data_IF_658329454103
#
_entry.id   IF_658329454103
#
_cell.length_a   1.000
_cell.length_b   1.000
_cell.length_c   1.000
_cell.angle_alpha   90.00
_cell.angle_beta   90.00
_cell.angle_gamma   90.00
#
_symmetry.space_group_name_H-M   'P 1'
#
loop_
_entity.id
_entity.type
_entity.pdbx_description
1 polymer ?
#
# COMPACT_ATOMS: atom_id res chain seq x y z
N UNK A 1 -8.22 -7.52 -28.79
CA UNK A 1 -7.32 -8.54 -27.91
C UNK A 1 -6.73 -7.85 -27.44
N UNK A 2 -5.38 -7.01 -27.41
CA UNK A 2 -4.67 -6.19 -26.29
C UNK A 2 -5.29 -5.46 -25.45
N UNK A 3 -5.77 -4.29 -26.26
CA UNK A 3 -6.84 -3.33 -25.32
C UNK A 3 -7.71 -4.12 -24.35
N UNK A 4 -8.60 -5.00 -24.63
CA UNK A 4 -9.40 -5.82 -24.09
C UNK A 4 -8.85 -6.63 -23.19
N UNK A 5 -7.64 -7.02 -23.25
CA UNK A 5 -6.78 -8.21 -22.06
C UNK A 5 -6.58 -6.86 -21.21
N UNK A 6 -6.25 -5.64 -21.36
CA UNK A 6 -6.10 -5.14 -20.18
C UNK A 6 -7.51 -4.08 -19.58
N UNK A 7 -7.85 -3.88 -20.63
CA UNK A 7 -9.24 -3.40 -19.52
C UNK A 7 -9.91 -4.96 -18.71
N UNK A 8 -10.15 -5.99 -19.12
CA UNK A 8 -10.41 -7.12 -18.11
C UNK A 8 -9.61 -7.40 -17.19
N UNK A 9 -8.13 -7.30 -17.20
CA UNK A 9 -7.35 -6.92 -15.92
C UNK A 9 -7.60 -5.48 -15.19
N UNK A 10 -7.79 -4.69 -15.65
CA UNK A 10 -8.25 -3.35 -14.63
C UNK A 10 -9.19 -3.75 -13.89
N UNK A 11 -10.34 -4.56 -14.60
CA UNK A 11 -11.69 -4.95 -13.77
C UNK A 11 -11.24 -5.63 -12.40
N UNK A 12 -10.59 -6.80 -13.02
CA UNK A 12 -9.94 -7.83 -12.13
C UNK A 12 -9.33 -6.98 -10.99
N UNK A 13 -8.37 -6.44 -11.20
CA UNK A 13 -7.76 -5.68 -10.24
C UNK A 13 -8.49 -4.54 -9.51
N UNK A 14 -9.38 -3.94 -9.91
CA UNK A 14 -10.58 -3.13 -9.15
C UNK A 14 -11.74 -4.12 -8.39
N UNK A 15 -11.34 -5.17 -8.89
CA UNK A 15 -12.53 -6.37 -7.81
C UNK A 15 -11.79 -6.83 -6.76
N UNK A 16 -10.54 -6.93 -7.23
CA UNK A 16 -9.97 -7.20 -5.64
C UNK A 16 -9.79 -6.67 -4.93
N UNK A 17 -9.89 -4.95 -4.52
CA UNK A 17 -9.95 -4.17 -3.73
C UNK A 17 -11.01 -4.06 -2.84
N UNK A 18 -11.06 -4.10 -1.70
CA UNK A 18 -12.60 -4.69 -1.12
C UNK A 18 -12.82 -3.28 0.17
N UNK A 19 -11.82 -2.33 0.16
CA UNK A 19 -11.30 -1.00 0.97
C UNK A 19 -10.82 0.20 0.71
N UNK A 20 -10.97 1.33 1.17
CA UNK A 20 -9.59 2.16 1.35
C UNK A 20 -8.25 1.57 1.64
N UNK A 21 -7.30 2.34 1.82
CA UNK A 21 -5.73 1.74 2.17
C UNK A 21 -5.89 1.43 3.23
N UNK A 22 -5.75 0.32 4.06
CA UNK A 22 -5.39 -0.36 5.09
C UNK A 22 -4.62 0.19 5.63
N UNK A 23 -5.35 1.04 7.65
CA UNK A 23 -4.79 1.88 8.43
C UNK A 23 -3.69 1.66 8.83
N UNK A 24 -3.15 0.48 9.26
CA UNK A 24 -1.96 -0.25 9.81
C UNK A 24 -0.76 0.25 8.34
N UNK A 25 -1.34 0.31 7.76
CA UNK A 25 -0.36 0.71 6.38
C UNK A 25 -0.27 2.00 6.34
N UNK A 26 -1.08 2.76 6.74
CA UNK A 26 -1.10 4.50 6.65
C UNK A 26 -0.14 4.73 7.75
N UNK A 27 -0.48 4.41 8.68
CA UNK A 27 0.33 4.37 10.13
C UNK A 27 1.70 4.40 9.33
N UNK A 28 1.72 2.70 9.37
CA UNK A 28 3.86 2.59 8.81
C UNK A 28 4.16 3.43 8.04
N UNK A 29 3.31 4.00 7.10
CA UNK A 29 3.77 5.06 6.42
C UNK A 29 4.31 6.11 6.88
N UNK A 30 3.49 6.73 7.63
CA UNK A 30 3.54 7.76 8.08
C UNK A 30 4.78 7.70 9.12
N UNK A 31 4.78 7.08 9.62
CA UNK A 31 5.74 7.19 11.54
C UNK A 31 7.12 6.59 11.43
N UNK A 32 7.21 5.69 10.33
CA UNK A 32 8.50 4.94 10.25
C UNK A 32 8.72 4.90 8.79
N UNK A 33 7.91 4.20 7.84
CA UNK A 33 8.54 4.26 6.54
C UNK A 33 9.30 5.58 5.95
N UNK A 34 8.43 6.54 6.04
CA UNK A 34 8.89 7.72 4.83
C UNK A 34 9.48 8.73 5.76
N UNK A 35 9.75 8.87 7.07
CA UNK A 35 10.01 9.45 7.69
C UNK A 35 11.89 8.70 7.51
N UNK A 36 12.04 7.52 7.39
CA UNK A 36 13.42 7.23 7.31
C UNK A 36 13.83 7.21 5.99
N UNK A 37 13.29 7.44 4.94
CA UNK A 37 13.37 7.75 3.61
C UNK A 37 13.86 8.65 3.37
N UNK A 38 13.03 10.09 4.19
CA UNK A 38 13.18 11.56 3.69
C UNK A 38 14.65 12.01 4.68
N UNK A 39 14.88 10.81 5.76
CA UNK A 39 15.88 11.16 6.63
C UNK A 39 16.97 10.95 5.79
N UNK A 40 17.39 9.80 5.03
CA UNK A 40 18.32 9.53 4.01
C UNK A 40 18.70 10.23 2.55
N UNK A 41 17.15 10.92 2.42
CA UNK A 41 17.17 11.68 1.52
C UNK A 41 17.40 13.72 2.48
N UNK A 42 17.62 13.64 3.68
CA UNK A 42 18.31 14.98 4.24
C UNK A 42 19.77 14.63 4.58
N UNK A 43 19.75 13.80 4.58
CA UNK A 43 21.34 13.38 4.98
C UNK A 43 22.75 13.29 3.93
N UNK A 44 21.92 13.07 2.43
CA UNK A 44 22.79 13.04 1.30
C UNK A 44 22.24 13.88 -0.14
N UNK A 45 20.68 14.21 -0.09
CA UNK A 45 20.13 14.30 -1.08
C UNK A 45 20.93 15.87 -1.92
N UNK A 46 21.50 16.60 -1.14
CA UNK A 46 22.00 18.02 -1.99
C UNK A 46 23.28 17.59 -2.89
N UNK A 47 23.78 16.29 -2.10
CA UNK A 47 25.19 15.95 -3.04
C UNK A 47 24.97 14.90 -4.31
N UNK A 48 24.18 14.09 -3.78
CA UNK A 48 24.03 13.57 -5.64
C UNK A 48 22.81 14.11 -6.29
N UNK A 49 22.09 15.06 -6.14
CA UNK A 49 21.34 15.86 -6.87
C UNK A 49 22.01 17.01 -7.69
N UNK A 50 23.17 17.50 -6.61
CA UNK A 50 24.27 18.84 -7.34
C UNK A 50 23.58 19.89 -7.39
N UNK A 51 21.82 20.10 -6.75
CA UNK A 51 21.37 21.35 -7.65
C UNK A 51 20.64 21.72 -6.38
N UNK A 52 20.95 23.02 -5.43
CA UNK A 52 20.27 23.27 -4.53
C UNK A 52 18.95 23.60 -4.99
N UNK A 53 18.70 24.14 -5.63
CA UNK A 53 17.06 24.45 -5.85
C UNK A 53 16.25 23.16 -6.15
N UNK A 54 16.86 22.36 -6.67
CA UNK A 54 15.89 21.50 -6.83
C UNK A 54 15.94 20.20 -5.50
N UNK A 55 16.92 20.33 -4.80
CA UNK A 55 16.99 19.94 -3.35
C UNK A 55 16.25 20.47 -2.03
N UNK A 56 15.86 21.87 -2.37
CA UNK A 56 15.30 22.19 -1.90
C UNK A 56 13.43 22.24 -2.16
N UNK A 57 13.16 22.40 -3.50
CA UNK A 57 11.95 21.74 -3.92
C UNK A 57 11.38 20.48 -3.12
N UNK A 58 12.36 19.82 -3.42
CA UNK A 58 11.95 18.22 -2.97
C UNK A 58 11.81 17.73 -1.65
N UNK A 59 13.06 18.70 -0.50
CA UNK A 59 12.65 19.27 0.64
C UNK A 59 11.52 19.62 1.24
N UNK A 60 11.10 20.50 0.67
CA UNK A 60 9.49 21.48 0.90
C UNK A 60 8.33 20.46 0.31
N UNK A 61 8.67 19.47 -0.11
CA UNK A 61 7.54 18.87 -0.98
C UNK A 61 7.94 17.89 -0.40
N UNK A 62 8.67 16.76 0.48
CA UNK A 62 8.88 15.83 1.34
C UNK A 62 7.87 16.71 3.01
N UNK A 63 8.05 17.66 3.31
CA UNK A 63 8.02 18.20 4.53
C UNK A 63 6.28 18.45 4.44
N UNK A 64 5.70 19.14 3.41
CA UNK A 64 4.34 18.98 3.02
C UNK A 64 3.61 17.92 2.72
N UNK A 65 3.89 16.66 2.02
CA UNK A 65 3.68 15.87 1.77
C UNK A 65 3.67 15.25 3.40
N UNK A 66 4.08 14.77 4.37
CA UNK A 66 4.02 14.22 5.60
C UNK A 66 3.30 15.10 5.84
N UNK A 67 3.15 16.61 6.51
CA UNK A 67 1.93 17.17 7.07
C UNK A 67 0.78 17.04 6.56
N UNK A 68 0.77 17.15 5.35
CA UNK A 68 -0.67 17.01 4.60
C UNK A 68 -1.48 15.38 5.31
N UNK A 69 -0.66 14.50 5.32
CA UNK A 69 -1.13 12.97 5.45
C UNK A 69 -1.02 12.63 6.90
N UNK A 70 -0.60 13.70 7.77
CA UNK A 70 -1.12 14.02 8.77
C UNK A 70 -2.07 14.72 9.16
N UNK A 71 -3.16 15.40 8.84
CA UNK A 71 -4.23 15.80 8.28
C UNK A 71 -5.18 14.63 7.74
N UNK A 72 -4.75 14.25 6.32
CA UNK A 72 -5.60 13.31 6.01
C UNK A 72 -6.06 11.96 6.99
N UNK A 73 -5.43 11.63 7.66
CA UNK A 73 -5.62 10.85 8.98
C UNK A 73 -7.28 11.19 9.96
N UNK A 74 -7.47 12.16 9.23
CA UNK A 74 -8.72 12.63 9.68
C UNK A 74 -9.86 11.97 8.68
N UNK A 75 -9.41 11.21 7.50
CA UNK A 75 -10.24 11.07 6.59
C UNK A 75 -10.55 9.52 6.39
N UNK A 76 -10.22 8.77 7.51
CA UNK A 76 -10.12 7.73 8.26
C UNK A 76 -11.95 6.75 7.38
N UNK A 77 -12.84 7.38 7.77
CA UNK A 77 -14.34 6.95 7.35
C UNK A 77 -14.69 6.76 5.78
N UNK A 78 -14.19 7.82 4.97
CA UNK A 78 -14.44 7.55 3.50
C UNK A 78 -13.00 7.34 2.92
N UNK A 79 -11.98 7.52 3.56
CA UNK A 79 -10.65 6.86 3.11
C UNK A 79 -10.00 7.24 1.56
N UNK A 80 -10.72 8.28 1.19
CA UNK A 80 -10.27 9.13 -0.55
C UNK A 80 -9.14 9.36 -0.05
N UNK A 81 -8.92 10.68 1.35
CA UNK A 81 -7.76 11.42 1.29
C UNK A 81 -6.22 10.81 1.93
N UNK A 82 -7.34 9.64 2.87
CA UNK A 82 -6.12 8.93 3.05
C UNK A 82 -5.52 7.97 2.33
N UNK A 83 -6.33 7.26 1.06
CA UNK A 83 -5.52 6.19 0.11
C UNK A 83 -4.61 7.24 -0.76
N UNK A 84 -5.27 8.55 -0.91
CA UNK A 84 -3.95 9.30 -1.99
C UNK A 84 -3.24 10.11 -1.37
N UNK A 85 -3.05 10.18 -0.22
CA UNK A 85 -2.18 10.95 0.97
C UNK A 85 -1.00 9.29 1.04
N UNK A 86 -1.55 7.96 0.89
CA UNK A 86 -0.84 7.19 0.84
C UNK A 86 0.28 6.82 -0.60
N UNK A 87 -0.22 7.42 -1.41
CA UNK A 87 0.05 7.19 -2.77
C UNK A 87 1.10 8.05 -2.99
N UNK A 88 0.82 9.65 -2.14
CA UNK A 88 1.90 10.40 -2.44
C UNK A 88 3.25 10.25 -1.56
N UNK A 89 2.93 9.68 -0.12
CA UNK A 89 3.95 9.31 0.61
C UNK A 89 4.94 7.98 -0.45
N UNK A 90 3.84 7.24 -0.51
CA UNK A 90 4.89 5.99 -1.26
C UNK A 90 5.61 6.97 -2.74
N UNK A 91 5.10 7.36 -3.27
CA UNK A 91 5.80 8.11 -4.58
C UNK A 91 7.30 8.84 -4.03
N UNK A 92 7.08 9.73 -3.37
CA UNK A 92 7.90 10.79 -2.87
C UNK A 92 8.99 10.38 -1.46
N UNK A 93 8.39 8.59 -1.00
CA UNK A 93 9.25 7.97 -0.12
C UNK A 93 10.33 7.35 -1.35
N UNK A 94 10.13 6.65 -2.01
CA UNK A 94 10.66 6.25 -3.66
C UNK A 94 11.80 6.73 -3.86
N UNK A 95 11.36 7.86 -4.02
CA UNK A 95 12.46 9.18 -4.72
C UNK A 95 13.55 9.28 -3.55
N UNK A 96 12.87 9.89 -2.61
CA UNK A 96 14.20 9.66 -1.12
C UNK A 96 14.88 8.39 -0.93
N UNK A 97 14.25 7.75 -0.88
CA UNK A 97 14.91 5.80 -0.61
C UNK A 97 16.06 5.95 -1.65
N UNK A 98 16.01 6.24 -3.10
CA UNK A 98 16.92 6.02 -4.22
C UNK A 98 17.91 7.48 -4.10
N UNK A 99 17.83 8.31 -4.25
CA UNK A 99 18.38 9.54 -3.50
C UNK A 99 19.57 9.08 -2.46
N UNK A 100 18.56 8.59 -1.00
CA UNK A 100 19.49 8.09 0.17
C UNK A 100 20.35 7.46 0.05
N UNK A 101 20.36 6.01 -1.04
CA UNK A 101 21.12 4.81 -1.38
C UNK A 101 21.97 4.96 -2.51
N UNK A 102 21.57 6.12 -3.13
CA UNK A 102 22.65 6.59 -3.89
C UNK A 102 23.59 7.25 -3.02
N UNK A 103 23.21 8.49 -2.82
CA UNK A 103 24.39 8.82 -1.56
C UNK A 103 25.63 7.96 -1.02
N UNK A 104 24.45 7.16 -0.36
CA UNK A 104 25.42 6.13 1.11
C UNK A 104 26.59 5.30 -0.15
N UNK A 105 26.21 4.77 -1.19
CA UNK A 105 27.06 4.21 -2.15
C UNK A 105 27.97 5.19 -3.21
N UNK A 106 28.10 6.76 -2.67
CA UNK A 106 28.63 7.16 -3.92
C UNK A 106 28.73 7.17 -5.55
N UNK A 107 27.17 6.46 -5.63
CA UNK A 107 26.65 6.14 -7.02
C UNK A 107 26.24 6.76 -7.16
N UNK A 108 25.95 8.04 -8.05
CA UNK A 108 25.36 8.79 -8.71
C UNK A 108 25.09 8.47 -10.15
N UNK A 109 25.38 7.47 -11.11
CA UNK A 109 25.08 7.07 -12.25
C UNK A 109 23.62 6.67 -12.09
N UNK A 110 23.21 7.55 -13.65
CA UNK A 110 21.96 6.91 -14.06
C UNK A 110 20.68 7.27 -12.80
N UNK A 111 20.92 8.16 -12.23
CA UNK A 111 20.19 8.17 -11.02
C UNK A 111 18.71 8.63 -11.76
N UNK A 112 18.15 9.20 -12.63
CA UNK A 112 16.95 9.39 -13.27
C UNK A 112 16.33 7.93 -13.45
N UNK A 113 17.47 6.65 -14.47
CA UNK A 113 16.47 5.96 -14.55
C UNK A 113 16.41 4.94 -13.27
N UNK A 114 17.18 5.19 -11.90
CA UNK A 114 16.92 4.65 -10.95
C UNK A 114 15.78 4.70 -10.46
N UNK A 115 15.34 6.35 -10.49
CA UNK A 115 14.03 6.95 -9.84
C UNK A 115 12.88 6.46 -10.76
N UNK A 116 12.69 6.38 -11.72
CA UNK A 116 12.08 5.63 -12.54
C UNK A 116 11.73 4.21 -12.74
N UNK A 117 12.69 3.57 -12.49
CA UNK A 117 13.00 1.75 -12.33
C UNK A 117 11.26 1.12 -11.57
N UNK A 118 10.50 1.94 -10.81
CA UNK A 118 9.72 1.36 -9.92
C UNK A 118 8.10 2.29 -10.79
N UNK A 119 8.52 3.02 -11.45
CA UNK A 119 7.40 3.64 -12.73
C UNK A 119 7.28 2.11 -14.04
N UNK A 120 8.58 2.27 -14.52
CA UNK A 120 9.14 1.18 -15.70
C UNK A 120 8.66 -0.13 -15.26
N UNK A 121 8.63 -0.37 -13.98
CA UNK A 121 8.47 -2.08 -13.75
C UNK A 121 7.21 -2.09 -13.49
N UNK A 122 6.42 -1.10 -12.93
CA UNK A 122 4.69 -1.21 -12.79
C UNK A 122 4.21 -1.30 -14.05
N UNK A 123 4.50 -0.86 -15.34
CA UNK A 123 4.04 -0.42 -16.60
C UNK A 123 4.30 -1.85 -17.01
N UNK A 124 5.48 -2.74 -17.31
CA UNK A 124 5.28 -3.62 -17.73
C UNK A 124 4.70 -5.12 -17.07
N UNK A 125 4.73 -4.80 -15.47
CA UNK A 125 3.89 -5.56 -14.81
C UNK A 125 2.16 -5.62 -15.08
N UNK A 126 1.75 -4.30 -15.57
CA UNK A 126 0.57 -4.00 -15.98
C UNK A 126 0.26 -5.07 -17.50
N UNK A 127 1.80 -4.55 -18.36
CA UNK A 127 1.27 -5.19 -19.74
C UNK A 127 1.13 -6.97 -19.53
N UNK A 128 2.22 -7.52 -18.67
CA UNK A 128 2.57 -9.02 -18.52
C UNK A 128 0.85 -9.64 -17.89
N UNK A 129 0.06 -8.69 -16.55
CA UNK A 129 -0.80 -9.09 -16.00
C UNK A 129 -2.12 -9.38 -17.11
N UNK A 130 -1.68 -8.33 -18.21
CA UNK A 130 -2.88 -8.75 -19.20
C UNK A 130 -2.85 -9.83 -20.10
N UNK A 131 -1.11 -10.39 -20.19
CA UNK A 131 -1.27 -11.51 -21.04
C UNK A 131 -1.38 -13.20 -20.37
N UNK A 132 -1.94 -12.97 -18.96
CA UNK A 132 -2.29 -13.61 -18.50
C UNK A 132 -3.62 -13.78 -17.95
N UNK A 133 -4.34 -12.97 -18.84
CA UNK A 133 -6.22 -12.90 -18.42
C UNK A 133 -6.59 -13.50 -19.78
N UNK A 134 -7.42 -14.85 -19.81
CA UNK A 134 -8.18 -14.97 -20.69
C UNK A 134 -9.23 -14.00 -21.24
N UNK A 135 -9.31 -13.89 -22.44
CA UNK A 135 -10.38 -13.08 -22.99
C UNK A 135 -11.73 -13.67 -22.84
N UNK A 136 -11.74 -15.26 -23.02
CA UNK A 136 -13.23 -15.94 -23.76
C UNK A 136 -13.56 -16.54 -21.60
N UNK A 137 -12.85 -16.61 -20.92
CA UNK A 137 -12.89 -16.82 -19.33
C UNK A 137 -12.88 -15.59 -18.59
N UNK A 138 -13.40 -15.52 -17.18
CA UNK A 138 -13.82 -14.70 -16.26
C UNK A 138 -12.40 -15.28 -15.47
N UNK A 139 -11.34 -16.39 -16.06
CA UNK A 139 -10.57 -16.90 -15.00
C UNK A 139 -9.14 -16.72 -15.51
N UNK A 140 -8.19 -16.36 -14.75
CA UNK A 140 -6.74 -16.11 -14.62
C UNK A 140 -6.20 -17.10 -15.06
N UNK A 141 -5.23 -16.99 -16.01
CA UNK A 141 -3.98 -18.62 -15.89
C UNK A 141 -4.04 -19.17 -14.70
N UNK A 142 -4.10 -20.54 -14.72
CA UNK A 142 -3.88 -21.65 -13.75
C UNK A 142 -3.06 -21.09 -12.64
N UNK A 143 -2.92 -21.13 -11.29
CA UNK A 143 -1.94 -20.89 -10.25
C UNK A 143 -1.11 -21.16 -10.34
N UNK A 144 -0.45 -22.43 -11.30
CA UNK A 144 0.62 -22.97 -11.54
C UNK A 144 1.22 -21.74 -12.38
N UNK A 145 0.93 -21.47 -13.65
CA UNK A 145 1.54 -20.67 -14.47
C UNK A 145 1.69 -19.07 -13.87
N UNK A 146 0.31 -18.66 -13.53
CA UNK A 146 0.44 -17.74 -12.47
C UNK A 146 2.08 -17.09 -11.96
N UNK A 147 1.79 -18.23 -10.83
CA UNK A 147 3.30 -18.72 -9.98
C UNK A 147 4.96 -18.21 -10.50
N UNK A 148 4.50 -19.76 -11.99
CA UNK A 148 5.99 -19.52 -12.13
C UNK A 148 5.91 -18.31 -13.35
N UNK A 149 5.02 -17.25 -13.92
CA UNK A 149 5.52 -16.39 -15.05
C UNK A 149 5.90 -14.86 -13.41
N UNK A 150 5.51 -15.01 -12.41
CA UNK A 150 5.89 -13.93 -11.44
C UNK A 150 7.26 -14.81 -11.16
N UNK A 151 7.64 -15.67 -10.86
CA UNK A 151 9.34 -15.90 -10.65
C UNK A 151 9.60 -15.76 -11.81
N UNK A 152 9.48 -15.77 -13.07
CA UNK A 152 10.10 -15.32 -14.35
C UNK A 152 10.29 -13.61 -14.14
N UNK A 153 9.43 -13.19 -13.66
CA UNK A 153 9.44 -11.87 -14.23
C UNK A 153 10.20 -10.91 -12.96
N UNK A 154 10.43 -11.37 -11.75
CA UNK A 154 10.51 -10.95 -10.36
C UNK A 154 11.87 -11.53 -10.14
N UNK A 155 12.77 -12.87 -10.83
CA UNK A 155 13.34 -13.48 -9.90
C UNK A 155 14.72 -13.10 -10.28
N UNK A 156 14.83 -12.81 -11.70
CA UNK A 156 16.14 -12.36 -12.32
C UNK A 156 16.24 -10.59 -11.43
N UNK A 157 15.70 -9.43 -11.66
CA UNK A 157 15.25 -8.40 -10.67
C UNK A 157 16.00 -8.64 -9.26
N UNK A 158 15.41 -9.67 -8.66
CA UNK A 158 15.76 -9.48 -7.41
C UNK A 158 17.04 -10.76 -6.93
N UNK A 159 17.02 -11.64 -7.64
CA UNK A 159 18.62 -12.11 -7.38
C UNK A 159 19.47 -11.31 -7.86
N UNK A 160 19.97 -10.45 -9.07
CA UNK A 160 20.44 -9.52 -9.42
C UNK A 160 20.87 -8.10 -7.87
N UNK A 161 19.70 -7.61 -7.53
CA UNK A 161 19.42 -6.68 -6.49
C UNK A 161 20.21 -7.49 -5.19
N UNK A 162 20.08 -8.53 -5.26
CA UNK A 162 20.87 -9.35 -3.95
C UNK A 162 21.95 -9.22 -3.50
N UNK A 163 22.21 -9.70 -5.06
CA UNK A 163 23.58 -9.92 -5.02
C UNK A 163 24.20 -8.52 -4.85
N UNK A 164 24.13 -7.27 -5.66
CA UNK A 164 24.86 -5.88 -5.39
C UNK A 164 24.33 -5.80 -4.37
N UNK A 165 23.22 -5.88 -3.51
CA UNK A 165 23.02 -5.40 -1.84
C UNK A 165 24.35 -6.32 -1.38
N UNK A 166 24.32 -7.52 -1.45
CA UNK A 166 25.52 -8.27 -0.82
C UNK A 166 27.04 -7.87 -1.03
N UNK A 167 26.76 -7.80 -2.16
CA UNK A 167 28.52 -6.78 -3.23
C UNK A 167 28.56 -5.48 -1.86
N UNK A 168 27.81 -4.54 -1.28
CA UNK A 168 27.44 -3.55 -1.40
C UNK A 168 27.71 -3.79 0.60
N UNK A 169 27.57 -4.61 1.36
CA UNK A 169 27.52 -4.94 2.77
C UNK A 169 29.12 -5.29 2.55
N UNK A 170 29.66 -6.07 2.09
CA UNK A 170 30.83 -6.28 1.98
C UNK A 170 32.43 -5.39 1.73
N UNK A 171 32.12 -4.29 1.27
CA UNK A 171 32.84 -2.92 0.90
C UNK A 171 32.90 -2.86 -0.62
N UNK A 172 31.96 -3.30 -1.40
CA UNK A 172 31.85 -2.33 -2.63
C UNK A 172 30.83 -2.00 -2.72
N UNK A 173 30.40 -0.72 -1.80
CA UNK A 173 29.47 0.07 -1.37
C UNK A 173 28.71 0.68 -2.85
N UNK A 174 29.73 0.89 -3.75
CA UNK A 174 28.82 1.28 -5.60
C UNK A 174 28.12 0.18 -5.70
N UNK A 175 27.28 -0.79 -5.56
CA UNK A 175 26.79 -1.82 -6.22
C UNK A 175 25.27 -1.64 -5.33
N UNK A 176 25.47 -0.82 -3.95
CA UNK A 176 24.20 -1.02 -3.20
C UNK A 176 23.11 0.02 -3.96
N UNK A 177 23.48 1.08 -3.92
CA UNK A 177 22.86 2.01 -5.47
C UNK A 177 22.11 1.09 -6.26
N UNK A 178 22.64 0.68 -7.05
CA UNK A 178 22.34 -0.62 -7.65
C UNK A 178 21.15 -1.37 -7.21
N UNK A 179 21.45 -2.24 -6.58
CA UNK A 179 21.31 -3.02 -5.75
C UNK A 179 20.15 -2.59 -4.58
N UNK A 180 19.73 -1.57 -3.92
CA UNK A 180 18.75 -1.16 -3.84
C UNK A 180 17.46 -0.37 -4.76
N UNK A 181 18.29 0.21 -5.79
CA UNK A 181 17.29 0.79 -6.96
C UNK A 181 16.35 -0.54 -7.48
N UNK A 182 16.98 -1.77 -7.79
CA UNK A 182 16.23 -2.64 -8.11
C UNK A 182 15.48 -3.81 -7.09
N UNK A 183 16.16 -3.64 -5.77
CA UNK A 183 15.13 -3.92 -4.86
C UNK A 183 13.36 -2.67 -4.47
N UNK A 184 13.70 -1.35 -5.05
CA UNK A 184 12.88 -0.60 -4.79
C UNK A 184 11.96 -0.69 -6.13
N UNK A 185 11.96 -1.13 -7.62
CA UNK A 185 11.35 -1.72 -8.66
C UNK A 185 9.89 -2.50 -8.05
N UNK A 186 10.56 -3.39 -7.66
CA UNK A 186 9.49 -4.41 -7.28
C UNK A 186 8.14 -3.63 -6.67
N UNK A 187 8.37 -2.79 -6.07
CA UNK A 187 7.16 -1.73 -5.35
C UNK A 187 6.43 -1.41 -6.15
N UNK A 188 6.95 -0.99 -7.32
CA UNK A 188 5.94 -0.46 -8.36
C UNK A 188 4.51 -0.59 -8.63
N UNK A 189 4.08 -2.04 -9.13
CA UNK A 189 3.14 -2.58 -8.98
C UNK A 189 2.05 -2.12 -7.35
N UNK A 190 2.56 -1.66 -6.58
CA UNK A 190 1.75 -1.12 -5.50
C UNK A 190 1.89 0.37 -5.42
N UNK A 191 2.76 1.07 -6.04
CA UNK A 191 2.32 2.16 -6.29
C UNK A 191 0.84 2.83 -7.24
N UNK A 192 0.84 1.28 -8.49
CA UNK A 192 -0.24 1.46 -9.38
C UNK A 192 -1.42 0.80 -8.57
N UNK A 193 -1.56 0.08 -7.90
CA UNK A 193 -2.63 -0.68 -6.58
C UNK A 193 -3.00 0.63 -5.60
N UNK A 194 -2.18 1.35 -5.36
CA UNK A 194 -2.57 2.17 -4.81
C UNK A 194 -3.91 3.43 -5.16
N UNK A 195 -3.95 3.72 -6.77
CA UNK A 195 -4.81 4.08 -7.66
C UNK A 195 -6.01 3.36 -7.11
N UNK A 196 -6.25 2.12 -7.37
CA UNK A 196 -7.70 0.85 -7.15
C UNK A 196 -8.44 1.46 -5.56
N UNK A 197 -7.20 1.87 -4.59
CA UNK A 197 -8.12 2.23 -3.09
C UNK A 197 -8.59 3.72 -2.90
N UNK A 198 -7.90 4.43 -4.37
CA UNK A 198 -8.68 6.02 -4.30
C UNK A 198 -9.77 5.65 -5.25
N UNK A 199 -9.89 4.81 -6.05
CA UNK A 199 -11.12 4.73 -6.78
C UNK A 199 -12.12 4.70 -6.04
N UNK A 200 -11.70 3.17 -5.13
CA UNK A 200 -12.62 2.42 -4.62
C UNK A 200 -13.71 3.27 -3.51
N UNK A 201 -12.12 4.08 -2.90
CA UNK A 201 -13.19 5.32 -1.79
C UNK A 201 -13.33 6.48 -2.57
N UNK A 202 -13.12 6.86 -3.49
CA UNK A 202 -14.17 7.99 -4.39
C UNK A 202 -15.81 7.26 -4.60
N UNK A 203 -15.38 6.38 -5.01
CA UNK A 203 -16.92 5.73 -5.77
C UNK A 203 -18.01 5.12 -4.15
N UNK A 204 -17.62 4.86 -3.17
CA UNK A 204 -17.94 4.49 -2.23
C UNK A 204 -18.32 5.43 -0.82
N UNK A 205 -17.93 6.86 -1.86
CA UNK A 205 -17.76 8.01 -0.95
C UNK A 205 -19.13 8.44 -0.11
N UNK A 206 -20.38 7.80 -0.90
CA UNK A 206 -21.70 8.30 -0.57
C UNK A 206 -22.14 6.88 0.33
N UNK A 207 -21.57 5.94 0.26
CA UNK A 207 -22.30 5.07 1.10
C UNK A 207 -22.09 4.76 2.46
N UNK A 208 -21.44 5.91 2.41
CA UNK A 208 -21.20 5.85 4.32
C UNK A 208 -22.35 6.68 5.23
N UNK A 209 -23.36 6.94 4.76
CA UNK A 209 -24.24 8.15 4.92
C UNK A 209 -25.71 7.10 5.29
N UNK A 210 -25.30 6.39 6.64
CA UNK A 210 -26.93 6.43 7.38
C UNK A 210 -26.76 5.50 8.81
N UNK A 211 -25.87 5.41 9.37
CA UNK A 211 -25.85 5.44 10.56
C UNK A 211 -25.55 6.28 12.02
N UNK A 212 -26.53 7.16 11.63
CA UNK A 212 -27.13 8.47 12.04
C UNK A 212 -28.26 8.34 12.94
N UNK A 213 -28.77 7.09 12.73
CA UNK A 213 -30.46 6.67 13.39
C UNK A 213 -29.40 5.85 14.71
N UNK A 214 -29.26 6.30 15.42
CA UNK A 214 -29.50 5.15 16.75
C UNK A 214 -31.00 4.75 16.21
N UNK A 215 -31.13 3.28 15.64
CA UNK A 215 -32.11 2.17 15.26
C UNK A 215 -32.77 2.64 17.37
N UNK A 216 -33.49 2.83 17.77
CA UNK A 216 -34.51 3.32 18.31
C UNK A 216 -34.87 1.96 18.35
N UNK A 217 -34.37 0.77 19.04
CA UNK A 217 -35.31 -0.92 19.03
C UNK A 217 -36.33 -0.35 20.08
N UNK A 218 -37.87 -0.15 18.83
CA UNK A 218 -38.85 -0.16 19.30
C UNK A 218 -39.15 -1.60 19.67
N UNK A 219 -38.38 -1.49 21.16
CA UNK A 219 -39.16 -2.91 21.93
C UNK A 219 -40.41 -2.57 22.58
N UNK A 220 -40.86 -3.90 21.87
CA UNK A 220 -42.69 -4.08 21.82
C UNK A 220 -42.80 -4.22 23.79
N UNK A 221 -43.62 -3.31 23.73
CA UNK A 221 -43.81 -3.10 25.86
C UNK A 221 -44.62 -4.62 26.21
N UNK A 222 -45.32 -4.64 25.02
CA UNK A 222 -45.81 -6.23 25.02
C UNK A 222 -45.23 -7.97 25.47
N UNK A 223 -43.94 -7.44 24.74
CA UNK A 223 -43.05 -8.36 24.98
C UNK A 223 -42.45 -8.50 26.76
N UNK A 224 -42.48 -7.30 27.48
CA UNK A 224 -41.78 -6.94 28.46
C UNK A 224 -42.67 -7.41 30.00
N UNK A 225 -44.04 -7.18 29.37
CA UNK A 225 -45.02 -7.56 30.24
C UNK A 225 -45.29 -8.98 31.15
N UNK A 226 -45.16 -9.81 30.12
CA UNK A 226 -45.71 -10.92 30.68
C UNK A 226 -44.91 -12.40 30.88
N UNK A 227 -43.46 -11.62 31.20
CA UNK A 227 -42.78 -12.45 32.36
C UNK A 227 -43.33 -12.50 33.65
N UNK A 228 -44.21 -13.25 34.35
CA UNK A 228 -44.81 -13.23 35.39
C UNK A 228 -43.72 -14.33 35.75
N UNK A 229 -43.08 -13.64 37.05
CA UNK A 229 -41.39 -13.71 37.60
C UNK A 229 -42.03 -15.06 38.32
N UNK A 230 -41.97 -16.65 38.15
CA UNK A 230 -42.03 -17.55 38.63
C UNK A 230 -41.37 -18.19 39.89
N UNK A 231 -41.64 -17.59 41.12
CA UNK A 231 -40.78 -17.53 41.85
C UNK A 231 -40.63 -18.89 42.71
N UNK A 232 -41.39 -19.80 42.51
CA UNK A 232 -41.54 -21.10 42.88
C UNK A 232 -40.44 -22.07 42.35
N UNK A 233 -39.85 -21.75 41.40
CA UNK A 233 -38.44 -22.71 40.44
C UNK A 233 -37.45 -22.80 41.79
N UNK A 234 -37.06 -21.82 42.22
CA UNK A 234 -36.06 -22.26 43.22
C UNK A 234 -36.77 -22.34 44.34
N UNK A 235 -37.55 -22.89 44.72
CA UNK A 235 -37.75 -23.41 46.68
C UNK A 235 -38.10 -24.92 46.80
N UNK A 236 -37.08 -25.73 46.51
CA UNK A 236 -37.23 -27.24 46.64
C UNK A 236 -35.93 -27.62 46.19
N UNK A 237 -34.94 -28.58 46.96
CA UNK A 237 -35.02 -28.74 48.40
C UNK A 237 -33.56 -28.91 49.07
N UNK A 238 -33.41 -28.68 50.10
CA UNK A 238 -32.37 -28.71 50.98
C UNK A 238 -32.64 -30.01 51.31
N UNK A 239 -31.88 -30.99 51.27
CA UNK A 239 -32.32 -32.64 52.19
C UNK A 239 -30.62 -32.55 52.47
N UNK A 240 -30.48 -32.48 53.90
CA UNK A 240 -29.55 -32.86 54.91
C UNK A 240 -29.82 -34.15 55.04
N UNK A 241 -28.17 -35.16 55.65
CA UNK A 241 -28.68 -36.43 56.12
C UNK A 241 -29.37 -37.52 55.23
N UNK A 242 -27.83 -38.18 55.15
CA UNK A 242 -27.00 -39.41 56.30
C UNK A 242 -25.72 -39.66 55.56
#
# INVERSE_FOLDING_TARGET
MILERIKKTFELQRRSVHGPVPLWGVLNGIFIIYPIAFLFFLAGGLEVLNNPSLYQTLLIAGIVVWILNLVFLLDLRRGILTSFGTYLMYLTGHIYAIIGFSAISGDHSFLGLKIFLPLIFSIIMNIVMSWMVDIDSEEILSEKATKNFYNFVFGPPMILSFICVFLGIIGYEYFLGWGMSLLFMIFGPALYRTWFYIIYAYQHRNDVEEETSIKHIKVNPDLISNREFDRDRFSRKVTKDD
#
